data_IF_410407308021
#
_entry.id   IF_410407308021
#
_cell.length_a   1.000
_cell.length_b   1.000
_cell.length_c   1.000
_cell.angle_alpha   90.00
_cell.angle_beta   90.00
_cell.angle_gamma   90.00
#
_symmetry.space_group_name_H-M   'P 1'
#
loop_
_entity.id
_entity.type
_entity.pdbx_description
1 polymer ?
#
# COMPACT_ATOMS: atom_id res chain seq x y z
N UNK A 1 -6.02 19.45 -24.37
CA UNK A 1 -5.05 19.13 -22.91
C UNK A 1 -5.89 19.31 -21.76
N UNK A 2 -7.44 19.12 -21.39
CA UNK A 2 -8.11 19.53 -20.53
C UNK A 2 -8.47 18.15 -20.64
N UNK A 3 -8.97 18.04 -21.51
CA UNK A 3 -9.62 16.05 -21.58
C UNK A 3 -8.75 15.10 -21.56
N UNK A 4 -6.98 15.00 -21.78
CA UNK A 4 -6.29 14.59 -21.76
C UNK A 4 -5.90 14.32 -20.03
N UNK A 5 -5.85 15.38 -19.30
CA UNK A 5 -5.46 15.82 -17.64
C UNK A 5 -7.00 14.64 -17.40
N UNK A 6 -8.23 14.76 -17.39
CA UNK A 6 -9.43 14.64 -17.27
C UNK A 6 -9.18 12.96 -17.56
N UNK A 7 -8.58 12.61 -18.36
CA UNK A 7 -8.97 10.77 -19.09
C UNK A 7 -7.58 10.16 -18.10
N UNK A 8 -6.46 10.77 -17.98
CA UNK A 8 -5.31 10.33 -16.88
C UNK A 8 -5.47 10.58 -15.74
N UNK A 9 -6.43 11.70 -14.94
CA UNK A 9 -6.94 11.47 -13.63
C UNK A 9 -8.14 10.71 -12.98
N UNK A 10 -8.63 10.52 -14.15
CA UNK A 10 -9.87 9.11 -13.89
C UNK A 10 -8.98 7.44 -13.81
N UNK A 11 -8.15 7.38 -14.66
CA UNK A 11 -7.34 6.14 -14.73
C UNK A 11 -6.34 6.01 -13.34
N UNK A 12 -5.93 6.88 -12.96
CA UNK A 12 -5.30 7.12 -11.50
C UNK A 12 -6.24 6.98 -10.43
N UNK A 13 -7.39 7.32 -10.75
CA UNK A 13 -8.08 7.21 -9.76
C UNK A 13 -8.85 5.51 -9.65
N UNK A 14 -9.03 4.98 -10.69
CA UNK A 14 -9.65 4.21 -11.14
C UNK A 14 -8.42 2.61 -10.39
N UNK A 15 -7.27 2.74 -10.63
CA UNK A 15 -6.04 2.46 -10.32
C UNK A 15 -6.29 2.31 -8.88
N UNK A 16 -6.14 3.61 -7.97
CA UNK A 16 -5.68 3.67 -6.65
C UNK A 16 -7.05 2.94 -6.14
N UNK A 17 -8.57 3.00 -6.80
CA UNK A 17 -9.48 2.02 -5.72
C UNK A 17 -9.06 0.84 -5.62
N UNK A 18 -8.70 0.22 -7.12
CA UNK A 18 -8.26 -1.11 -7.34
C UNK A 18 -7.34 -1.42 -7.05
N UNK A 19 -6.28 -0.98 -6.56
CA UNK A 19 -5.00 -1.29 -5.48
C UNK A 19 -5.75 -1.87 -4.15
N UNK A 20 -5.98 -0.31 -3.95
CA UNK A 20 -6.68 -0.29 -2.55
C UNK A 20 -7.55 -1.43 -1.96
N UNK A 21 -8.17 -1.76 -3.28
CA UNK A 21 -9.84 -2.66 -2.98
C UNK A 21 -9.15 -4.25 -2.73
N UNK A 22 -7.95 -4.45 -3.83
CA UNK A 22 -7.16 -5.72 -3.87
C UNK A 22 -6.44 -5.79 -2.24
N UNK A 23 -5.68 -4.36 -2.06
CA UNK A 23 -5.08 -4.98 -0.84
C UNK A 23 -5.59 -5.54 0.54
N UNK A 24 -6.58 -4.91 0.28
CA UNK A 24 -7.70 -4.62 1.48
C UNK A 24 -8.18 -6.26 1.72
N UNK A 25 -8.79 -6.78 0.36
CA UNK A 25 -9.00 -8.19 -0.04
C UNK A 25 -8.05 -9.03 0.46
N UNK A 26 -6.85 -8.90 -0.09
CA UNK A 26 -6.02 -9.49 0.34
C UNK A 26 -5.53 -9.74 2.03
N UNK A 27 -5.46 -8.73 2.87
CA UNK A 27 -5.15 -8.40 4.21
C UNK A 27 -6.54 -9.70 4.92
N UNK A 28 -8.16 -9.32 4.32
CA UNK A 28 -9.03 -9.78 4.76
C UNK A 28 -9.07 -11.31 4.62
N UNK A 29 -8.66 -11.98 3.14
CA UNK A 29 -8.03 -13.15 3.13
C UNK A 29 -7.76 -14.17 4.18
N UNK A 30 -6.37 -13.26 4.25
CA UNK A 30 -5.42 -13.79 5.32
C UNK A 30 -5.64 -14.23 6.43
N UNK A 31 -5.47 -15.54 6.86
CA UNK A 31 -5.70 -16.33 8.02
C UNK A 31 -5.73 -16.01 9.28
N UNK A 32 -6.40 -15.17 10.22
CA UNK A 32 -5.89 -14.70 11.49
C UNK A 32 -6.79 -13.04 11.41
N UNK A 33 -7.51 -13.02 12.96
CA UNK A 33 -7.43 -10.88 12.65
C UNK A 33 -6.63 -11.09 14.15
N UNK A 34 -6.66 -9.53 14.47
CA UNK A 34 -5.98 -9.24 15.68
C UNK A 34 -6.71 -9.48 16.84
N UNK A 35 -8.13 -9.58 16.85
CA UNK A 35 -8.41 -10.61 18.06
C UNK A 35 -8.35 -11.91 18.06
N UNK A 36 -7.48 -12.80 17.37
CA UNK A 36 -7.10 -14.04 17.38
C UNK A 36 -6.30 -14.23 18.12
N UNK A 37 -4.99 -13.17 18.66
CA UNK A 37 -4.22 -13.15 19.07
C UNK A 37 -4.55 -12.68 20.80
N UNK A 38 -5.85 -11.89 20.51
CA UNK A 38 -6.25 -11.44 21.96
C UNK A 38 -7.14 -12.97 22.65
N UNK A 39 -8.19 -13.55 21.78
CA UNK A 39 -8.55 -14.84 22.11
C UNK A 39 -7.58 -16.04 22.20
N UNK A 40 -6.20 -16.06 22.31
CA UNK A 40 -5.21 -17.46 23.05
C UNK A 40 -5.09 -16.54 24.34
N UNK A 41 -5.38 -15.32 24.78
CA UNK A 41 -4.96 -14.81 26.31
C UNK A 41 -6.12 -15.20 27.06
N UNK A 42 -5.61 -16.17 28.41
CA UNK A 42 -6.71 -16.49 28.98
C UNK A 42 -7.48 -15.51 29.92
N UNK A 43 -6.51 -14.33 30.03
CA UNK A 43 -7.15 -13.47 30.93
C UNK A 43 -8.02 -12.23 30.14
N UNK A 44 -7.96 -12.55 28.90
CA UNK A 44 -9.58 -11.93 28.51
C UNK A 44 -10.72 -12.47 28.10
N UNK A 45 -11.62 -11.69 28.73
CA UNK A 45 -13.19 -12.46 28.49
C UNK A 45 -13.65 -12.70 27.81
N UNK A 46 -14.53 -13.96 26.91
CA UNK A 46 -15.03 -14.04 25.58
C UNK A 46 -16.00 -12.63 25.20
N UNK A 47 -16.64 -12.23 26.24
CA UNK A 47 -17.42 -11.11 26.46
C UNK A 47 -16.59 -9.40 25.81
N UNK A 48 -15.12 -9.50 26.27
CA UNK A 48 -14.45 -8.26 26.07
C UNK A 48 -13.84 -8.43 24.36
N UNK A 49 -13.95 -9.73 23.46
CA UNK A 49 -13.39 -9.81 22.62
C UNK A 49 -14.62 -9.53 21.74
N UNK A 50 -15.93 -10.06 21.99
CA UNK A 50 -16.93 -9.59 20.92
C UNK A 50 -17.37 -8.28 21.28
N UNK A 51 -16.95 -7.49 22.08
CA UNK A 51 -17.22 -6.20 22.42
C UNK A 51 -16.07 -5.59 21.53
N UNK A 52 -15.37 -5.50 21.75
CA UNK A 52 -13.98 -5.15 20.53
C UNK A 52 -14.04 -5.54 19.16
N UNK A 53 -14.89 -6.56 18.67
CA UNK A 53 -15.02 -7.00 17.34
C UNK A 53 -16.07 -6.07 17.15
N UNK A 54 -16.99 -5.64 17.69
CA UNK A 54 -18.49 -4.99 17.59
C UNK A 54 -17.73 -3.51 17.30
N UNK A 55 -17.01 -2.98 18.47
CA UNK A 55 -16.41 -1.54 18.36
C UNK A 55 -15.48 -1.58 17.37
N UNK A 56 -15.03 -1.97 16.54
CA UNK A 56 -13.63 -2.47 15.73
C UNK A 56 -14.93 -2.35 14.54
N UNK A 57 -15.80 -2.87 14.45
CA UNK A 57 -16.57 -3.15 13.52
C UNK A 57 -16.09 -4.39 12.45
N UNK A 58 -15.41 -5.49 12.79
CA UNK A 58 -14.83 -6.48 12.40
C UNK A 58 -16.24 -7.44 11.74
N UNK A 59 -17.25 -7.41 12.77
CA UNK A 59 -18.43 -8.33 12.19
C UNK A 59 -19.43 -7.83 11.27
N UNK A 60 -18.94 -6.83 10.63
CA UNK A 60 -19.61 -5.44 9.47
C UNK A 60 -19.36 -6.60 8.44
N UNK A 61 -20.55 -6.29 7.33
CA UNK A 61 -20.09 -6.82 6.04
C UNK A 61 -18.54 -6.10 5.42
N UNK A 62 -17.90 -6.71 4.63
CA UNK A 62 -16.71 -6.48 4.00
C UNK A 62 -16.67 -5.21 3.24
N UNK A 63 -17.84 -5.21 2.73
CA UNK A 63 -17.67 -3.15 2.28
C UNK A 63 -17.99 -2.26 2.75
N UNK A 64 -18.81 -2.54 3.81
CA UNK A 64 -18.96 -1.40 5.15
C UNK A 64 -17.25 -1.02 5.23
N UNK A 65 -16.88 -2.17 5.67
CA UNK A 65 -15.56 -2.13 6.45
C UNK A 65 -14.30 -1.26 5.50
N UNK A 66 -14.23 -1.67 3.80
CA UNK A 66 -13.45 -1.22 3.97
C UNK A 66 -14.38 0.43 3.05
N UNK A 67 -15.28 1.13 3.08
CA UNK A 67 -15.59 2.22 2.83
C UNK A 67 -15.28 3.03 3.64
N UNK A 68 -15.79 2.61 5.05
CA UNK A 68 -14.89 2.97 6.62
C UNK A 68 -13.74 3.37 6.39
N UNK A 69 -12.94 2.13 5.99
CA UNK A 69 -11.23 2.28 6.02
C UNK A 69 -11.23 3.16 5.02
N UNK A 70 -11.68 3.30 3.61
CA UNK A 70 -11.17 4.47 2.74
C UNK A 70 -11.62 5.75 3.10
N UNK A 71 -12.78 5.78 3.96
CA UNK A 71 -13.06 7.37 4.47
C UNK A 71 -11.87 8.09 5.18
N UNK A 72 -11.77 7.34 5.98
CA UNK A 72 -11.03 7.54 7.19
C UNK A 72 -9.60 7.57 6.39
N UNK A 73 -9.38 6.80 5.55
CA UNK A 73 -8.19 6.94 5.19
C UNK A 73 -7.88 8.87 3.68
N UNK A 74 -9.25 9.11 3.46
CA UNK A 74 -9.18 10.10 2.86
C UNK A 74 -9.02 11.42 3.82
N UNK A 75 -9.56 11.39 4.81
CA UNK A 75 -9.35 12.10 6.32
C UNK A 75 -7.84 12.45 6.40
N UNK A 76 -7.22 11.34 6.22
CA UNK A 76 -5.89 11.19 7.04
C UNK A 76 -5.55 10.87 8.19
N UNK A 77 -6.77 10.06 8.61
CA UNK A 77 -6.91 9.04 9.76
C UNK A 77 -6.43 7.41 9.28
N UNK A 78 -5.44 7.68 9.55
CA UNK A 78 -4.62 6.18 9.43
C UNK A 78 -4.98 5.31 10.06
N UNK A 79 -5.27 5.46 11.23
CA UNK A 79 -5.67 4.81 12.56
C UNK A 79 -4.91 4.25 13.10
N UNK A 80 -5.07 3.26 14.14
CA UNK A 80 -4.28 3.09 15.07
C UNK A 80 -3.60 1.49 14.75
N UNK A 81 -2.23 1.02 14.69
CA UNK A 81 -1.30 -0.16 14.61
C UNK A 81 -1.34 -1.01 15.75
N UNK A 82 -2.46 -1.89 16.26
CA UNK A 82 -2.64 -2.52 17.31
C UNK A 82 -1.15 -3.49 17.64
N UNK A 83 -0.56 -4.56 15.98
CA UNK A 83 0.38 -5.08 16.41
C UNK A 83 1.72 -4.09 17.11
N UNK A 84 2.06 -2.75 16.84
CA UNK A 84 3.22 -2.13 17.26
C UNK A 84 2.82 -0.97 18.17
N UNK A 85 1.71 -0.91 18.60
CA UNK A 85 1.04 -0.10 19.44
C UNK A 85 1.25 1.41 18.95
N UNK A 86 1.14 1.98 18.29
CA UNK A 86 1.29 3.04 17.65
C UNK A 86 0.55 3.52 16.57
N UNK A 87 0.30 4.91 16.59
CA UNK A 87 -0.58 5.67 15.45
C UNK A 87 0.11 5.18 13.97
N UNK A 88 -0.50 4.56 12.65
CA UNK A 88 0.01 4.32 11.48
C UNK A 88 0.36 5.24 11.22
N UNK A 89 0.06 6.40 10.88
CA UNK A 89 1.40 7.83 10.61
C UNK A 89 2.54 8.07 11.07
N UNK A 90 2.44 7.68 12.09
CA UNK A 90 3.92 7.62 13.21
C UNK A 90 4.94 5.90 12.39
N UNK A 91 4.28 5.31 12.18
CA UNK A 91 4.86 4.04 11.45
C UNK A 91 5.31 4.33 9.99
N UNK A 92 4.45 4.96 9.82
CA UNK A 92 5.10 5.14 7.97
C UNK A 92 6.22 6.71 8.45
N UNK A 93 6.07 7.83 8.67
CA UNK A 93 6.87 8.66 9.06
C UNK A 93 8.11 7.76 9.25
N UNK A 94 7.79 6.79 10.23
CA UNK A 94 9.48 6.16 10.66
C UNK A 94 10.15 5.44 9.20
N UNK A 95 9.51 4.78 8.68
CA UNK A 95 9.97 3.69 7.59
C UNK A 95 10.20 5.29 6.06
N UNK A 96 9.19 6.36 6.02
CA UNK A 96 9.63 7.12 4.56
C UNK A 96 10.97 7.13 4.23
N UNK A 97 11.68 7.69 5.25
CA UNK A 97 13.16 8.17 4.99
C UNK A 97 13.87 6.99 4.48
N UNK A 98 13.95 5.61 4.53
CA UNK A 98 14.52 4.79 3.97
C UNK A 98 14.10 3.88 2.78
N UNK A 99 12.86 3.98 2.75
CA UNK A 99 12.01 3.77 1.93
C UNK A 99 12.83 5.22 0.59
N UNK A 100 12.67 6.54 0.76
CA UNK A 100 13.04 7.04 -0.46
C UNK A 100 14.91 7.41 -1.04
N UNK A 101 15.33 7.21 0.30
CA UNK A 101 16.92 6.31 0.12
C UNK A 101 17.09 5.21 -0.76
N UNK A 102 16.57 4.09 -0.71
CA UNK A 102 16.47 3.38 -1.20
C UNK A 102 16.26 3.37 -2.72
N UNK A 103 15.22 4.12 -2.85
CA UNK A 103 14.11 4.31 -4.21
C UNK A 103 14.76 5.24 -5.03
N UNK A 104 15.33 6.77 -4.12
CA UNK A 104 16.56 7.76 -5.20
C UNK A 104 17.67 6.78 -5.36
N UNK A 105 18.30 6.22 -4.41
CA UNK A 105 19.72 5.67 -5.09
C UNK A 105 19.33 4.67 -5.81
N UNK A 106 18.36 3.76 -6.16
CA UNK A 106 18.25 2.70 -6.81
C UNK A 106 17.65 3.88 -8.33
N UNK A 107 16.63 4.50 -8.52
CA UNK A 107 16.46 5.36 -9.47
C UNK A 107 17.90 5.91 -10.09
N UNK A 108 18.70 6.34 -9.74
CA UNK A 108 19.94 7.26 -9.83
C UNK A 108 20.95 6.02 -10.54
N UNK A 109 20.87 4.98 -9.79
CA UNK A 109 21.75 3.64 -10.40
C UNK A 109 21.35 3.45 -11.47
N UNK A 110 20.05 2.93 -11.31
CA UNK A 110 19.34 2.60 -13.00
C UNK A 110 19.73 3.45 -13.91
N UNK A 111 19.37 4.65 -13.60
CA UNK A 111 19.67 6.04 -14.84
C UNK A 111 20.81 5.83 -15.02
N UNK A 112 22.12 5.88 -14.04
CA UNK A 112 23.32 6.28 -14.59
C UNK A 112 23.91 4.69 -15.71
N UNK A 113 23.19 3.63 -15.48
CA UNK A 113 22.91 2.86 -16.15
C UNK A 113 22.35 2.64 -17.68
N UNK A 114 20.87 2.87 -17.75
CA UNK A 114 19.83 2.38 -18.60
C UNK A 114 20.57 3.80 -19.68
N UNK A 115 20.68 4.67 -19.17
CA UNK A 115 20.94 6.19 -20.26
C UNK A 115 21.99 5.63 -20.99
N UNK A 116 22.98 5.63 -20.58
CA UNK A 116 23.94 5.22 -21.21
C UNK A 116 23.93 4.15 -22.46
N UNK A 117 23.35 3.41 -21.66
CA UNK A 117 23.20 1.95 -22.89
C UNK A 117 22.28 1.94 -23.91
N UNK A 118 21.01 2.85 -23.54
CA UNK A 118 19.96 3.49 -24.70
C UNK A 118 20.85 4.20 -25.33
N UNK A 119 22.00 5.14 -25.18
CA UNK A 119 22.19 5.73 -26.14
C UNK A 119 23.49 5.32 -26.87
N UNK A 120 24.24 4.29 -26.27
CA UNK A 120 24.93 3.09 -27.14
C UNK A 120 24.16 2.63 -28.15
N UNK A 121 22.90 1.76 -28.23
CA UNK A 121 22.38 1.59 -28.56
C UNK A 121 21.76 2.16 -30.02
N UNK A 122 21.06 3.04 -29.43
CA UNK A 122 20.45 4.35 -30.62
C UNK A 122 21.82 5.09 -31.14
N UNK A 123 22.94 5.10 -31.31
CA UNK A 123 23.85 5.72 -31.78
C UNK A 123 24.68 3.82 -32.84
N UNK A 124 24.40 2.82 -32.21
CA UNK A 124 25.09 1.76 -32.90
C UNK A 124 23.57 0.73 -33.50
N UNK A 125 22.08 1.05 -33.75
CA UNK A 125 21.29 1.16 -34.63
C UNK A 125 21.87 0.26 -35.37
N UNK A 126 20.90 -1.02 -34.99
CA UNK A 126 21.39 -2.79 -36.32
C UNK A 126 22.83 -3.34 -35.61
N UNK A 127 23.10 -2.66 -35.19
CA UNK A 127 24.67 -3.72 -34.66
C UNK A 127 24.82 -4.40 -33.46
N UNK A 128 24.91 -5.61 -33.01
CA UNK A 128 25.51 -6.47 -32.00
C UNK A 128 24.66 -5.78 -31.01
N UNK A 129 25.90 -4.61 -30.71
CA UNK A 129 25.43 -4.04 -29.08
C UNK A 129 23.82 -3.53 -28.88
N UNK A 130 23.24 -3.27 -30.10
CA UNK A 130 21.29 -2.70 -29.62
C UNK A 130 20.63 -4.39 -29.54
N UNK A 131 21.74 -5.08 -30.52
CA UNK A 131 20.38 -6.28 -30.28
C UNK A 131 20.80 -6.98 -28.96
N UNK A 132 21.65 -7.03 -28.15
CA UNK A 132 22.41 -7.63 -26.88
C UNK A 132 21.80 -6.74 -25.83
N UNK A 133 21.81 -5.47 -25.70
CA UNK A 133 21.24 -4.57 -24.73
C UNK A 133 19.15 -4.31 -24.97
#
# INVERSE_FOLDING_TARGET
MLWFLAYRTFQAFLTLIGVTFLSFLIIKLAPGDYLDQLRLNPQISPETIEALKRQYGLDQNFFVQYIKWLSSALTFDLGYSFQYHAPVSQLIGERIGNTLLLTLTSTILSWLIAVPLGLLAGLKEDKLPDKII
#
